data_IF_832919818833
#
_entry.id   IF_832919818833
#
_cell.length_a   1.000
_cell.length_b   1.000
_cell.length_c   1.000
_cell.angle_alpha   90.00
_cell.angle_beta   90.00
_cell.angle_gamma   90.00
#
_symmetry.space_group_name_H-M   'P 1'
#
loop_
_entity.id
_entity.type
_entity.pdbx_description
1 polymer ?
2 non-polymer ?
3 non-polymer ?
4 water ?
#
# COMPACT_ATOMS: atom_id res chain seq x y z
N UNK A 14 -13.79 13.92 -1.35
CA UNK A 14 -14.33 12.84 -0.51
C UNK A 14 -13.22 11.96 0.07
N UNK A 15 -12.90 12.18 1.34
CA UNK A 15 -11.80 11.48 2.01
C UNK A 15 -12.32 10.56 3.09
N UNK A 16 -11.56 9.50 3.35
CA UNK A 16 -11.91 8.51 4.37
C UNK A 16 -10.72 8.32 5.30
N UNK A 17 -11.02 7.94 6.54
CA UNK A 17 -9.97 7.69 7.53
C UNK A 17 -9.25 6.39 7.22
N UNK A 18 -7.92 6.41 7.38
CA UNK A 18 -7.11 5.20 7.24
C UNK A 18 -7.05 4.40 8.54
N UNK A 19 -7.57 4.93 9.64
CA UNK A 19 -7.64 4.23 10.92
C UNK A 19 -9.07 4.30 11.43
N UNK A 20 -9.56 3.18 11.98
CA UNK A 20 -10.89 3.10 12.57
C UNK A 20 -10.76 2.43 13.93
N UNK A 21 -10.60 3.22 14.97
CA UNK A 21 -10.58 2.71 16.33
C UNK A 21 -9.24 2.12 16.71
N UNK A 22 -9.26 1.26 17.74
CA UNK A 22 -7.99 0.71 18.24
C UNK A 22 -7.42 -0.40 17.38
N UNK A 23 -8.29 -1.20 16.77
CA UNK A 23 -7.83 -2.35 16.03
C UNK A 23 -6.89 -1.96 14.90
N UNK A 24 -6.01 -2.89 14.54
CA UNK A 24 -5.05 -2.69 13.47
C UNK A 24 -5.54 -3.21 12.12
N UNK A 25 -6.76 -3.74 12.07
CA UNK A 25 -7.28 -4.30 10.82
C UNK A 25 -7.36 -3.21 9.75
N UNK A 26 -7.14 -3.56 8.49
CA UNK A 26 -7.32 -2.58 7.42
C UNK A 26 -8.76 -2.08 7.36
N UNK A 27 -8.92 -0.89 6.76
CA UNK A 27 -10.25 -0.31 6.60
C UNK A 27 -10.96 -0.85 5.37
N UNK A 28 -10.24 -1.43 4.42
CA UNK A 28 -10.82 -1.95 3.20
C UNK A 28 -9.87 -2.97 2.61
N UNK A 29 -10.45 -3.97 1.94
CA UNK A 29 -9.69 -4.96 1.17
C UNK A 29 -10.34 -5.09 -0.20
N UNK A 30 -9.50 -5.21 -1.22
CA UNK A 30 -9.92 -5.45 -2.59
C UNK A 30 -9.12 -6.63 -3.12
N UNK A 31 -9.73 -7.41 -4.00
CA UNK A 31 -9.06 -8.53 -4.66
C UNK A 31 -9.17 -8.37 -6.16
N UNK A 32 -8.11 -8.80 -6.86
CA UNK A 32 -7.98 -8.64 -8.29
C UNK A 32 -7.55 -9.95 -8.93
N UNK A 33 -8.01 -10.16 -10.17
CA UNK A 33 -7.58 -11.27 -11.01
C UNK A 33 -6.33 -10.82 -11.77
N UNK A 34 -5.18 -11.40 -11.40
CA UNK A 34 -3.92 -10.96 -12.00
C UNK A 34 -3.86 -11.24 -13.50
N UNK A 35 -4.57 -12.26 -13.98
CA UNK A 35 -4.59 -12.53 -15.41
C UNK A 35 -5.23 -11.40 -16.21
N UNK A 36 -5.95 -10.49 -15.54
CA UNK A 36 -6.71 -9.44 -16.21
C UNK A 36 -6.21 -8.04 -15.89
N UNK A 37 -5.10 -7.90 -15.18
CA UNK A 37 -4.58 -6.58 -14.84
C UNK A 37 -3.63 -6.14 -15.95
N UNK A 38 -3.95 -5.00 -16.57
CA UNK A 38 -3.06 -4.33 -17.50
C UNK A 38 -2.44 -3.08 -16.91
N UNK A 39 -3.15 -2.39 -16.02
CA UNK A 39 -2.64 -1.22 -15.32
C UNK A 39 -2.05 -1.69 -13.99
N UNK A 40 -0.73 -1.65 -13.89
CA UNK A 40 -0.02 -2.10 -12.70
C UNK A 40 0.40 -0.94 -11.81
N UNK A 41 -0.50 0.03 -11.60
CA UNK A 41 -0.20 1.20 -10.80
C UNK A 41 -1.37 1.54 -9.90
N UNK A 42 -1.07 2.28 -8.83
CA UNK A 42 -2.06 2.79 -7.90
C UNK A 42 -1.66 4.20 -7.51
N UNK A 43 -2.65 5.05 -7.29
CA UNK A 43 -2.38 6.45 -6.98
C UNK A 43 -3.45 6.97 -6.02
N UNK A 44 -3.04 7.87 -5.14
CA UNK A 44 -3.93 8.40 -4.11
C UNK A 44 -3.33 9.66 -3.53
N UNK A 45 -4.11 10.33 -2.69
CA UNK A 45 -3.62 11.43 -1.86
C UNK A 45 -3.77 11.04 -0.40
N UNK A 46 -2.80 11.44 0.41
CA UNK A 46 -2.77 11.13 1.84
C UNK A 46 -2.43 12.38 2.63
N UNK A 47 -3.01 12.49 3.82
CA UNK A 47 -2.76 13.59 4.73
C UNK A 47 -2.70 13.03 6.14
N UNK A 48 -1.71 13.45 6.91
CA UNK A 48 -1.53 12.88 8.24
C UNK A 48 -0.53 13.70 9.04
N UNK A 49 -0.70 13.67 10.36
CA UNK A 49 0.30 14.13 11.31
C UNK A 49 1.01 12.97 11.99
N UNK A 50 0.72 11.74 11.59
CA UNK A 50 1.19 10.49 12.19
C UNK A 50 2.51 10.07 11.55
N UNK A 51 3.57 9.83 12.33
CA UNK A 51 4.85 9.49 11.72
C UNK A 51 5.01 8.02 11.34
N UNK A 52 4.08 7.14 11.73
CA UNK A 52 4.30 5.71 11.54
C UNK A 52 2.97 5.01 11.28
N UNK A 53 2.97 4.10 10.33
CA UNK A 53 1.79 3.31 10.06
C UNK A 53 1.81 2.75 8.65
N UNK A 54 0.82 1.91 8.37
CA UNK A 54 0.66 1.30 7.06
C UNK A 54 -0.30 2.14 6.22
N UNK A 55 0.10 2.45 4.99
CA UNK A 55 -0.78 3.12 4.05
C UNK A 55 -1.57 2.05 3.30
N UNK A 56 -0.86 1.14 2.61
CA UNK A 56 -1.53 -0.01 2.04
C UNK A 56 -0.59 -1.19 1.95
N UNK A 57 -1.20 -2.36 1.78
CA UNK A 57 -0.54 -3.65 1.73
C UNK A 57 -1.04 -4.39 0.49
N UNK A 58 -0.16 -5.17 -0.13
CA UNK A 58 -0.55 -5.97 -1.27
C UNK A 58 0.10 -7.34 -1.22
N UNK A 59 -0.60 -8.33 -1.76
CA UNK A 59 0.00 -9.66 -1.82
C UNK A 59 -0.73 -10.55 -2.82
N UNK A 60 -0.03 -11.61 -3.24
CA UNK A 60 -0.67 -12.80 -3.76
C UNK A 60 -0.54 -13.98 -2.81
N UNK A 61 0.26 -13.85 -1.76
CA UNK A 61 0.54 -14.87 -0.76
C UNK A 61 1.17 -14.18 0.45
N UNK A 62 0.50 -14.17 1.61
CA UNK A 62 1.06 -13.40 2.75
C UNK A 62 2.34 -13.99 3.31
N UNK A 63 2.73 -15.19 2.89
CA UNK A 63 3.99 -15.80 3.30
C UNK A 63 5.11 -15.58 2.29
N UNK A 64 4.80 -15.64 1.00
CA UNK A 64 5.82 -15.70 -0.04
C UNK A 64 5.82 -14.55 -1.03
N UNK A 65 4.79 -13.68 -1.05
CA UNK A 65 4.72 -12.64 -2.08
C UNK A 65 3.84 -11.51 -1.57
N UNK A 66 4.46 -10.57 -0.83
CA UNK A 66 3.72 -9.46 -0.25
C UNK A 66 4.53 -8.18 -0.31
N UNK A 67 3.82 -7.07 -0.11
CA UNK A 67 4.35 -5.72 -0.29
C UNK A 67 3.64 -4.82 0.71
N UNK A 68 4.38 -3.88 1.28
CA UNK A 68 3.81 -2.90 2.20
C UNK A 68 4.38 -1.53 1.88
N UNK A 69 3.52 -0.54 1.74
CA UNK A 69 3.90 0.87 1.72
C UNK A 69 3.40 1.50 3.01
N UNK A 70 4.32 2.06 3.80
CA UNK A 70 3.94 2.70 5.03
C UNK A 70 4.76 3.92 5.31
N UNK A 71 4.66 4.44 6.52
CA UNK A 71 5.50 5.54 7.00
C UNK A 71 6.29 5.06 8.21
N UNK A 72 7.55 5.46 8.29
CA UNK A 72 8.35 5.32 9.49
C UNK A 72 9.16 6.59 9.64
N UNK A 73 9.10 7.19 10.83
CA UNK A 73 9.73 8.50 11.08
C UNK A 73 9.24 9.52 10.05
N UNK A 74 7.96 9.43 9.72
CA UNK A 74 7.32 10.37 8.81
C UNK A 74 7.56 10.15 7.34
N UNK A 75 8.55 9.30 6.97
CA UNK A 75 8.92 9.13 5.57
C UNK A 75 8.39 7.82 5.01
N UNK A 76 8.17 7.75 3.69
CA UNK A 76 7.77 6.48 3.09
C UNK A 76 8.74 5.36 3.40
N UNK A 77 8.18 4.18 3.63
CA UNK A 77 8.94 2.94 3.76
C UNK A 77 8.24 1.87 2.93
N UNK A 78 9.03 1.10 2.20
CA UNK A 78 8.52 -0.07 1.49
C UNK A 78 9.17 -1.30 2.08
N UNK A 79 8.35 -2.30 2.40
CA UNK A 79 8.83 -3.64 2.69
C UNK A 79 8.27 -4.57 1.63
N UNK A 80 9.12 -5.43 1.10
CA UNK A 80 8.76 -6.31 0.00
C UNK A 80 9.41 -7.66 0.27
N UNK A 81 8.66 -8.74 0.02
CA UNK A 81 9.18 -10.09 0.17
C UNK A 81 8.57 -10.95 -0.93
N UNK A 82 9.38 -11.35 -1.91
CA UNK A 82 8.93 -12.25 -2.95
C UNK A 82 10.10 -13.11 -3.41
N UNK A 83 9.88 -13.87 -4.48
CA UNK A 83 10.88 -14.80 -4.99
C UNK A 83 12.15 -14.07 -5.39
N UNK A 84 12.02 -12.85 -5.93
CA UNK A 84 13.15 -12.14 -6.52
C UNK A 84 13.84 -11.19 -5.56
N UNK A 85 13.13 -10.65 -4.57
CA UNK A 85 13.70 -9.63 -3.70
C UNK A 85 13.07 -9.67 -2.33
N UNK A 86 13.84 -9.28 -1.33
CA UNK A 86 13.38 -9.13 0.05
C UNK A 86 14.06 -7.89 0.61
N UNK A 87 13.31 -6.84 0.92
CA UNK A 87 13.97 -5.60 1.30
C UNK A 87 13.11 -4.75 2.22
N UNK A 88 13.79 -3.82 2.88
CA UNK A 88 13.17 -2.82 3.76
C UNK A 88 13.86 -1.50 3.44
N UNK A 89 13.14 -0.56 2.83
CA UNK A 89 13.77 0.63 2.27
C UNK A 89 12.94 1.85 2.60
N UNK A 90 13.60 2.90 3.11
CA UNK A 90 12.99 4.20 3.30
C UNK A 90 13.49 5.17 2.25
N UNK A 91 12.65 6.14 1.92
CA UNK A 91 13.00 7.13 0.91
C UNK A 91 11.98 8.26 0.95
N UNK A 92 12.33 9.36 0.29
CA UNK A 92 11.43 10.48 0.13
C UNK A 92 11.41 11.38 1.34
N UNK A 93 10.67 12.48 1.24
CA UNK A 93 10.58 13.43 2.36
C UNK A 93 9.58 12.96 3.40
N UNK A 94 9.59 13.65 4.54
CA UNK A 94 8.55 13.44 5.54
C UNK A 94 7.20 13.85 4.97
N UNK A 95 6.18 13.04 5.25
CA UNK A 95 4.82 13.32 4.80
C UNK A 95 3.87 13.61 5.95
N UNK A 96 4.35 13.55 7.19
CA UNK A 96 3.51 13.78 8.37
C UNK A 96 3.48 15.25 8.77
N UNK A 97 3.26 16.11 7.77
CA UNK A 97 3.22 17.56 7.98
C UNK A 97 1.82 18.14 7.86
N UNK A 98 0.80 17.31 7.64
CA UNK A 98 -0.56 17.78 7.57
C UNK A 98 -1.01 18.24 6.20
N UNK A 99 -0.11 18.29 5.23
CA UNK A 99 -0.46 18.66 3.87
C UNK A 99 -0.87 17.42 3.07
N UNK A 100 -1.82 17.61 2.16
CA UNK A 100 -2.13 16.55 1.21
C UNK A 100 -0.90 16.28 0.33
N UNK A 101 -0.63 15.01 0.09
CA UNK A 101 0.48 14.59 -0.76
C UNK A 101 -0.02 13.58 -1.77
N UNK A 102 0.37 13.75 -3.03
CA UNK A 102 0.08 12.77 -4.06
C UNK A 102 1.11 11.66 -4.01
N UNK A 103 0.65 10.41 -4.08
CA UNK A 103 1.52 9.24 -4.07
C UNK A 103 1.11 8.32 -5.21
N UNK A 104 2.09 7.81 -5.94
CA UNK A 104 1.84 6.82 -6.98
C UNK A 104 2.87 5.71 -6.84
N UNK A 105 2.40 4.46 -6.89
CA UNK A 105 3.26 3.28 -6.93
C UNK A 105 3.00 2.57 -8.25
N UNK A 106 4.07 2.37 -9.03
CA UNK A 106 3.94 1.76 -10.34
C UNK A 106 4.97 0.65 -10.52
N UNK A 107 4.56 -0.39 -11.23
CA UNK A 107 5.48 -1.43 -11.69
C UNK A 107 5.86 -1.12 -13.13
N UNK A 108 7.15 -0.91 -13.37
CA UNK A 108 7.68 -0.59 -14.69
C UNK A 108 8.77 -1.61 -14.99
N UNK A 109 8.52 -2.50 -15.94
CA UNK A 109 9.45 -3.58 -16.18
C UNK A 109 9.56 -4.46 -14.94
N UNK A 110 10.79 -4.67 -14.47
CA UNK A 110 11.03 -5.44 -13.26
C UNK A 110 11.17 -4.56 -12.02
N UNK A 111 10.82 -3.28 -12.11
CA UNK A 111 11.05 -2.33 -11.04
C UNK A 111 9.74 -1.82 -10.47
N UNK A 112 9.79 -1.47 -9.18
CA UNK A 112 8.71 -0.76 -8.49
C UNK A 112 9.17 0.68 -8.30
N UNK A 113 8.36 1.62 -8.79
CA UNK A 113 8.63 3.05 -8.68
C UNK A 113 7.71 3.68 -7.65
N UNK A 114 8.24 4.64 -6.89
CA UNK A 114 7.45 5.40 -5.93
C UNK A 114 7.59 6.89 -6.26
N UNK A 115 6.47 7.53 -6.57
CA UNK A 115 6.44 8.96 -6.85
C UNK A 115 5.67 9.66 -5.74
N UNK A 116 6.21 10.78 -5.27
CA UNK A 116 5.61 11.55 -4.20
C UNK A 116 5.51 13.00 -4.64
N UNK A 117 4.30 13.55 -4.64
CA UNK A 117 4.07 14.93 -5.05
C UNK A 117 4.66 15.18 -6.44
N UNK A 118 4.51 14.21 -7.32
CA UNK A 118 4.93 14.34 -8.71
C UNK A 118 6.40 14.13 -8.96
N UNK A 119 7.17 13.69 -7.96
CA UNK A 119 8.60 13.45 -8.12
C UNK A 119 8.89 12.00 -7.78
N UNK A 120 9.63 11.32 -8.66
CA UNK A 120 10.12 9.99 -8.36
C UNK A 120 11.15 10.07 -7.23
N UNK A 121 10.86 9.37 -6.13
CA UNK A 121 11.75 9.38 -4.97
C UNK A 121 12.44 8.04 -4.74
N UNK A 122 12.00 6.97 -5.42
CA UNK A 122 12.53 5.65 -5.16
C UNK A 122 12.20 4.74 -6.34
N UNK A 123 13.19 3.98 -6.78
CA UNK A 123 13.00 2.96 -7.80
C UNK A 123 13.69 1.70 -7.33
N UNK A 124 12.91 0.70 -6.94
CA UNK A 124 13.45 -0.60 -6.56
C UNK A 124 13.56 -1.45 -7.84
N UNK A 125 14.79 -1.65 -8.30
CA UNK A 125 15.02 -2.35 -9.55
C UNK A 125 15.20 -3.84 -9.32
N UNK A 126 14.81 -4.64 -10.31
CA UNK A 126 15.01 -6.08 -10.30
C UNK A 126 14.29 -6.73 -9.12
N UNK A 127 13.04 -6.34 -8.89
CA UNK A 127 12.26 -6.84 -7.76
C UNK A 127 11.03 -7.61 -8.20
N UNK A 128 10.78 -7.74 -9.50
CA UNK A 128 9.61 -8.47 -9.97
C UNK A 128 9.95 -9.22 -11.22
N UNK A 129 9.40 -10.43 -11.34
CA UNK A 129 9.58 -11.26 -12.50
C UNK A 129 8.44 -11.16 -13.47
N UNK A 130 8.55 -11.89 -14.60
CA UNK A 130 7.53 -11.90 -15.66
C UNK A 130 6.34 -12.80 -15.32
N UNK A 134 2.58 -20.09 -12.36
CA UNK A 134 3.66 -20.16 -11.40
C UNK A 134 3.32 -19.36 -10.13
N UNK A 135 2.65 -18.23 -10.33
CA UNK A 135 2.29 -17.31 -9.26
C UNK A 135 0.79 -17.38 -8.99
N UNK A 136 0.41 -17.32 -7.72
CA UNK A 136 -1.01 -17.30 -7.39
C UNK A 136 -1.66 -16.09 -8.04
N UNK A 137 -2.74 -16.27 -8.83
CA UNK A 137 -3.21 -15.17 -9.68
C UNK A 137 -4.28 -14.29 -9.04
N UNK A 138 -4.34 -14.26 -7.71
CA UNK A 138 -5.26 -13.39 -6.99
C UNK A 138 -4.42 -12.43 -6.15
N UNK A 139 -4.55 -11.13 -6.41
CA UNK A 139 -3.85 -10.12 -5.64
C UNK A 139 -4.84 -9.40 -4.73
N UNK A 140 -4.48 -9.29 -3.46
CA UNK A 140 -5.25 -8.53 -2.50
C UNK A 140 -4.56 -7.20 -2.25
N UNK A 141 -5.36 -6.15 -2.09
CA UNK A 141 -4.88 -4.84 -1.67
C UNK A 141 -5.68 -4.47 -0.43
N UNK A 142 -4.97 -4.17 0.66
CA UNK A 142 -5.57 -3.75 1.91
C UNK A 142 -5.14 -2.34 2.24
N UNK A 143 -6.09 -1.50 2.67
CA UNK A 143 -5.83 -0.10 2.96
C UNK A 143 -5.79 0.11 4.47
N UNK A 144 -4.74 0.80 4.93
CA UNK A 144 -4.63 1.15 6.33
C UNK A 144 -4.19 0.03 7.25
N UNK A 145 -3.84 -1.13 6.72
CA UNK A 145 -3.43 -2.23 7.56
C UNK A 145 -2.86 -3.36 6.74
N UNK A 146 -2.31 -4.33 7.45
CA UNK A 146 -1.75 -5.53 6.85
C UNK A 146 -2.78 -6.66 6.86
N UNK A 147 -2.50 -7.70 6.08
CA UNK A 147 -3.26 -8.94 6.13
C UNK A 147 -2.49 -10.05 6.83
N UNK A 148 -1.51 -9.70 7.65
CA UNK A 148 -0.93 -10.61 8.63
C UNK A 148 -0.53 -9.79 9.84
N UNK A 149 -0.17 -10.46 10.95
CA UNK A 149 0.24 -9.70 12.14
C UNK A 149 1.50 -8.90 11.87
N UNK A 150 1.54 -7.68 12.43
CA UNK A 150 2.71 -6.82 12.24
C UNK A 150 4.00 -7.50 12.63
N UNK A 151 3.93 -8.49 13.53
CA UNK A 151 5.10 -9.24 13.94
C UNK A 151 5.78 -9.94 12.77
N UNK A 152 5.06 -10.19 11.68
CA UNK A 152 5.62 -10.92 10.54
C UNK A 152 6.27 -10.01 9.51
N UNK A 153 6.25 -8.70 9.73
CA UNK A 153 6.98 -7.79 8.85
C UNK A 153 8.48 -8.08 8.94
N UNK A 154 9.21 -7.75 7.87
CA UNK A 154 10.66 -7.80 7.94
C UNK A 154 11.19 -6.92 9.06
N UNK A 155 10.60 -5.74 9.22
CA UNK A 155 10.93 -4.83 10.32
C UNK A 155 9.61 -4.33 10.91
N UNK A 156 9.21 -4.80 12.08
CA UNK A 156 7.89 -4.41 12.60
C UNK A 156 7.72 -2.92 12.75
N UNK A 157 6.49 -2.47 12.53
CA UNK A 157 6.03 -1.14 12.90
C UNK A 157 4.63 -1.29 13.49
N UNK A 158 4.12 -0.20 14.06
CA UNK A 158 2.75 -0.15 14.57
C UNK A 158 1.86 0.29 13.42
N UNK A 159 0.97 -0.57 12.91
CA UNK A 159 0.34 -0.28 11.61
C UNK A 159 -0.63 0.89 11.59
N UNK A 160 -1.24 1.23 12.73
CA UNK A 160 -2.27 2.27 12.74
C UNK A 160 -1.72 3.58 12.20
N UNK A 161 -2.35 4.08 11.13
CA UNK A 161 -1.95 5.34 10.49
C UNK A 161 -3.11 6.32 10.59
N UNK A 162 -3.06 7.20 11.60
CA UNK A 162 -4.11 8.20 11.77
C UNK A 162 -4.01 9.26 10.69
N UNK A 163 -4.64 9.01 9.54
CA UNK A 163 -4.62 9.92 8.42
C UNK A 163 -5.85 9.71 7.56
N UNK A 164 -5.93 10.48 6.48
CA UNK A 164 -7.07 10.40 5.59
C UNK A 164 -6.59 10.18 4.16
N UNK A 165 -7.46 9.55 3.37
CA UNK A 165 -7.15 9.07 2.03
C UNK A 165 -8.23 9.54 1.08
N UNK A 166 -7.83 10.07 -0.08
CA UNK A 166 -8.78 10.50 -1.08
C UNK A 166 -8.18 10.34 -2.47
N UNK A 167 -9.04 10.56 -3.48
CA UNK A 167 -8.65 10.48 -4.89
C UNK A 167 -7.84 9.23 -5.18
N UNK A 168 -8.29 8.09 -4.66
CA UNK A 168 -7.51 6.86 -4.66
C UNK A 168 -8.00 5.91 -5.75
N UNK A 169 -7.06 5.47 -6.59
CA UNK A 169 -7.32 4.48 -7.62
C UNK A 169 -6.36 3.31 -7.42
N UNK A 170 -6.88 2.09 -7.54
CA UNK A 170 -6.11 0.89 -7.22
C UNK A 170 -6.13 -0.06 -8.42
N UNK A 171 -4.96 -0.24 -9.04
CA UNK A 171 -4.74 -1.19 -10.13
C UNK A 171 -5.82 -0.98 -11.18
N UNK A 172 -6.44 -2.03 -11.70
CA UNK A 172 -7.32 -1.98 -12.84
C UNK A 172 -8.73 -2.35 -12.38
N UNK A 173 -9.66 -1.40 -12.48
CA UNK A 173 -11.04 -1.69 -12.11
C UNK A 173 -11.59 -2.88 -12.88
N UNK A 174 -11.12 -3.10 -14.11
CA UNK A 174 -11.61 -4.19 -14.93
C UNK A 174 -11.23 -5.56 -14.37
N UNK A 175 -10.27 -5.61 -13.45
CA UNK A 175 -9.75 -6.86 -12.93
C UNK A 175 -10.20 -7.16 -11.52
N UNK A 176 -11.03 -6.30 -10.93
CA UNK A 176 -11.41 -6.44 -9.52
C UNK A 176 -12.46 -7.53 -9.36
N UNK A 177 -12.19 -8.47 -8.46
CA UNK A 177 -13.11 -9.56 -8.18
C UNK A 177 -14.03 -9.23 -7.02
N UNK A 178 -13.52 -8.54 -6.01
CA UNK A 178 -14.25 -8.32 -4.77
C UNK A 178 -13.74 -7.04 -4.12
N UNK A 179 -14.62 -6.41 -3.34
CA UNK A 179 -14.26 -5.22 -2.59
C UNK A 179 -15.07 -5.22 -1.30
N UNK A 180 -14.41 -4.91 -0.19
CA UNK A 180 -15.08 -4.93 1.11
C UNK A 180 -16.20 -3.89 1.15
N UNK A 181 -17.07 -4.03 2.15
CA UNK A 181 -18.23 -3.17 2.26
C UNK A 181 -17.79 -1.72 2.40
N UNK A 182 -18.33 -0.80 1.57
CA UNK A 182 -17.93 0.62 1.69
C UNK A 182 -18.60 1.35 2.82
N UNK A 183 -19.65 0.78 3.42
CA UNK A 183 -20.31 1.39 4.58
C UNK A 183 -19.51 1.25 5.85
N UNK A 184 -18.43 0.47 5.82
CA UNK A 184 -17.45 0.46 6.91
C UNK A 184 -16.68 1.77 7.00
N UNK A 185 -16.61 2.51 5.90
CA UNK A 185 -15.73 3.67 5.82
C UNK A 185 -16.23 4.82 6.67
N UNK A 186 -15.29 5.65 7.13
CA UNK A 186 -15.55 6.76 8.03
C UNK A 186 -15.06 8.03 7.36
N UNK A 187 -15.98 8.96 7.09
CA UNK A 187 -15.63 10.17 6.37
C UNK A 187 -14.61 11.01 7.16
N UNK A 188 -13.86 11.83 6.45
CA UNK A 188 -12.91 12.76 7.06
C UNK A 188 -13.41 14.19 6.90
#
# INVERSE_FOLDING_TARGET
LRPVLPTQSAHDPPAVHLSNGPGQEPIAVMTFDLTKITKTSSSFEVRTWDPEGVIFYGDTNPKDDWFMLGLRDGRPEIQLHNHWAQLTVGAGPRLDDGRWHQVEVKMEGDSVLLEVDGEEVLRLRQVSGPLTSKRHPIMRIALGGLLFPASNLRLPLVPALDGCLRRDSWLDKQAKISASAPTSLRSCDVESNPGIFLPPGTQAE
#
